data_IF_693127331585
#
_entry.id   IF_693127331585
#
_cell.length_a   1.000
_cell.length_b   1.000
_cell.length_c   1.000
_cell.angle_alpha   90.00
_cell.angle_beta   90.00
_cell.angle_gamma   90.00
#
_symmetry.space_group_name_H-M   'P 1'
#
loop_
_entity.id
_entity.type
_entity.pdbx_description
1 polymer ?
#
# COMPACT_ATOMS: atom_id res chain seq x y z
N UNK A 1 18.30 30.08 11.61
CA UNK A 1 18.97 28.60 12.18
C UNK A 1 17.89 27.28 12.54
N UNK A 2 17.54 27.25 11.17
CA UNK A 2 16.47 26.00 11.30
C UNK A 2 17.35 24.45 12.02
N UNK A 3 16.73 24.10 13.00
CA UNK A 3 17.60 22.96 13.54
C UNK A 3 16.49 21.66 13.09
N UNK A 4 17.20 21.18 11.75
CA UNK A 4 17.01 19.66 11.09
C UNK A 4 16.18 18.86 12.16
N UNK A 5 17.13 18.25 13.75
CA UNK A 5 16.85 17.78 14.86
C UNK A 5 15.14 17.91 15.60
N UNK A 6 15.13 19.21 15.09
CA UNK A 6 13.77 19.97 15.72
C UNK A 6 12.42 19.28 15.06
N UNK A 7 12.98 19.79 13.60
CA UNK A 7 11.58 19.41 12.67
C UNK A 7 11.16 17.99 12.47
N UNK A 8 11.73 16.94 12.56
CA UNK A 8 11.20 15.60 12.87
C UNK A 8 10.43 14.99 14.15
N UNK A 9 10.79 15.87 15.28
CA UNK A 9 10.07 16.04 16.43
C UNK A 9 9.26 16.64 17.12
N UNK A 10 8.93 17.50 15.83
CA UNK A 10 7.51 18.59 16.57
C UNK A 10 6.14 17.75 15.54
N UNK A 11 4.88 17.97 15.76
CA UNK A 11 3.76 17.58 15.20
C UNK A 11 3.72 18.46 13.89
N UNK A 12 4.25 19.65 13.91
CA UNK A 12 4.21 19.77 11.93
C UNK A 12 5.00 19.16 11.49
N UNK A 13 6.29 18.31 11.25
CA UNK A 13 7.21 18.04 10.98
C UNK A 13 6.73 16.40 10.67
N UNK A 14 6.13 15.84 11.67
CA UNK A 14 5.52 14.18 11.71
C UNK A 14 4.36 14.77 10.52
N UNK A 15 3.69 15.60 10.66
CA UNK A 15 2.38 15.63 9.60
C UNK A 15 2.78 15.93 7.83
N UNK A 16 3.66 16.34 7.78
CA UNK A 16 4.39 16.82 6.25
C UNK A 16 5.09 15.75 6.14
N UNK A 17 5.57 14.92 6.72
CA UNK A 17 6.44 13.52 6.18
C UNK A 17 5.41 12.69 6.29
N UNK A 18 4.06 12.27 6.93
CA UNK A 18 3.04 11.44 6.71
C UNK A 18 2.42 11.74 5.31
N UNK A 19 2.01 13.53 5.21
CA UNK A 19 1.26 13.93 3.76
C UNK A 19 2.15 13.27 2.63
N UNK A 20 3.84 13.69 2.17
CA UNK A 20 4.29 13.44 1.47
C UNK A 20 4.37 11.97 1.15
N UNK A 21 4.72 11.20 2.32
CA UNK A 21 4.64 9.66 2.16
C UNK A 21 3.26 9.23 1.38
N UNK A 22 2.17 9.67 2.21
CA UNK A 22 0.79 9.27 1.43
C UNK A 22 0.56 9.87 -0.06
N UNK A 23 1.19 10.89 -0.48
CA UNK A 23 1.38 11.46 -1.77
C UNK A 23 1.83 10.46 -2.82
N UNK A 24 3.18 9.75 -2.25
CA UNK A 24 4.31 8.52 -2.90
C UNK A 24 3.28 7.68 -3.37
N UNK A 25 2.62 7.02 -2.39
CA UNK A 25 2.03 5.96 -2.29
C UNK A 25 0.40 6.04 -2.71
N UNK A 26 0.02 6.97 -2.83
CA UNK A 26 -0.79 6.91 -3.77
C UNK A 26 -0.86 7.02 -5.11
N UNK A 27 0.05 7.77 -5.75
CA UNK A 27 0.88 7.73 -6.89
C UNK A 27 0.84 6.31 -7.55
N UNK A 28 2.41 5.26 -6.72
CA UNK A 28 1.93 4.52 -6.49
C UNK A 28 0.61 3.32 -6.54
N UNK A 29 -0.36 3.77 -5.88
CA UNK A 29 -1.48 2.56 -6.02
C UNK A 29 -2.40 3.15 -7.59
N UNK A 30 -2.20 4.54 -8.00
CA UNK A 30 -2.79 5.16 -8.95
C UNK A 30 -1.87 4.27 -10.36
N UNK A 31 -0.67 4.64 -10.38
CA UNK A 31 0.32 3.69 -11.56
C UNK A 31 -0.20 2.00 -11.66
N UNK A 32 0.38 1.84 -10.42
CA UNK A 32 0.12 -0.26 -9.94
C UNK A 32 -1.18 -0.43 -10.66
N UNK A 33 -2.50 -0.25 -10.53
CA UNK A 33 -3.55 -0.07 -10.51
C UNK A 33 -3.81 0.00 -12.28
N UNK A 34 -3.56 1.12 -12.78
CA UNK A 34 -3.49 1.34 -14.29
C UNK A 34 -2.46 0.05 -14.83
N UNK A 35 -1.20 -0.63 -14.40
CA UNK A 35 -0.79 -1.75 -14.85
C UNK A 35 -1.37 -2.68 -14.41
N UNK A 36 -2.18 -3.30 -13.70
CA UNK A 36 -2.95 -4.35 -13.83
C UNK A 36 -4.23 -4.05 -14.38
N UNK A 37 -4.69 -3.12 -14.60
CA UNK A 37 -6.42 -2.98 -15.57
C UNK A 37 -5.53 -3.28 -17.07
N UNK A 38 -4.42 -3.28 -17.53
CA UNK A 38 -3.97 -4.03 -18.71
C UNK A 38 -4.70 -5.72 -18.94
N UNK A 39 -4.53 -6.07 -17.74
CA UNK A 39 -5.02 -7.69 -17.96
C UNK A 39 -6.47 -7.77 -18.65
N UNK A 40 -7.32 -6.92 -18.90
CA UNK A 40 -8.35 -6.37 -19.88
C UNK A 40 -8.38 -6.23 -21.11
N UNK A 41 -6.45 -6.00 -21.56
CA UNK A 41 -6.39 -6.39 -23.06
C UNK A 41 -5.90 -7.09 -22.98
N UNK A 42 -5.60 -8.03 -22.74
CA UNK A 42 -5.23 -9.39 -22.85
C UNK A 42 -3.72 -9.91 -22.84
N UNK A 43 -3.89 -11.30 -22.40
CA UNK A 43 -2.25 -11.69 -21.53
C UNK A 43 -0.42 -10.72 -22.05
N UNK A 44 -0.50 -10.37 -23.49
CA UNK A 44 0.61 -9.95 -24.14
C UNK A 44 0.93 -8.52 -23.38
N UNK A 45 0.00 -7.93 -23.11
CA UNK A 45 -0.30 -6.56 -22.19
C UNK A 45 0.72 -6.19 -21.16
N UNK A 46 -0.25 -7.30 -20.33
CA UNK A 46 0.05 -7.46 -18.98
C UNK A 46 1.42 -7.74 -18.54
N UNK A 47 1.93 -9.21 -19.15
CA UNK A 47 3.13 -9.70 -19.71
C UNK A 47 4.29 -8.71 -20.28
N UNK A 48 4.03 -8.05 -21.67
CA UNK A 48 5.04 -6.99 -21.91
C UNK A 48 5.12 -5.69 -20.59
N UNK A 49 4.15 -5.52 -20.46
CA UNK A 49 4.17 -4.16 -19.15
C UNK A 49 5.26 -4.77 -18.12
N UNK A 50 4.56 -5.93 -17.66
CA UNK A 50 5.96 -6.71 -16.24
C UNK A 50 7.38 -6.45 -16.79
N UNK A 51 7.51 -6.52 -18.07
CA UNK A 51 8.81 -6.81 -18.42
C UNK A 51 9.63 -5.52 -18.57
N UNK A 52 8.74 -5.04 -19.62
CA UNK A 52 9.32 -3.30 -19.50
C UNK A 52 9.82 -2.88 -17.97
N UNK A 53 8.92 -3.05 -16.67
CA UNK A 53 9.46 -2.36 -15.63
C UNK A 53 10.53 -3.45 -15.51
N UNK A 54 10.67 -4.65 -15.42
CA UNK A 54 12.47 -5.31 -15.23
C UNK A 54 13.80 -5.11 -15.57
N UNK A 55 13.06 -4.49 -17.00
CA UNK A 55 13.91 -3.81 -17.73
C UNK A 55 14.71 -2.77 -17.84
N UNK A 56 13.94 -1.71 -17.15
CA UNK A 56 14.46 -0.68 -15.92
C UNK A 56 15.83 -0.75 -15.22
N UNK A 57 16.00 -2.01 -14.52
CA UNK A 57 17.13 -2.46 -13.84
C UNK A 57 16.86 -1.77 -12.50
N UNK A 58 18.18 -1.35 -12.30
CA UNK A 58 18.56 -0.24 -11.42
C UNK A 58 17.72 0.75 -11.12
N UNK A 59 16.52 1.44 -11.94
CA UNK A 59 15.72 2.22 -11.76
C UNK A 59 14.66 1.62 -11.41
N UNK A 60 14.26 0.47 -11.39
CA UNK A 60 13.05 -0.56 -10.57
C UNK A 60 13.15 -0.36 -8.98
N UNK A 61 14.37 -0.84 -9.11
CA UNK A 61 15.37 -1.04 -7.30
C UNK A 61 15.40 0.43 -7.22
N UNK A 62 15.26 1.26 -8.04
CA UNK A 62 15.31 2.46 -6.71
C UNK A 62 14.16 3.16 -5.98
N UNK A 63 13.00 2.61 -6.96
CA UNK A 63 11.46 2.78 -7.27
C UNK A 63 10.93 1.65 -5.77
N UNK A 64 11.89 0.63 -5.73
CA UNK A 64 11.06 -0.52 -5.08
C UNK A 64 11.52 0.17 -3.35
N UNK A 65 12.78 0.86 -3.37
CA UNK A 65 13.40 0.77 -2.19
C UNK A 65 12.00 2.25 -1.78
N UNK A 66 12.33 3.00 -2.54
CA UNK A 66 11.76 4.82 -2.20
C UNK A 66 10.22 3.94 -1.90
N UNK A 67 9.41 3.35 -2.03
CA UNK A 67 8.31 2.74 -1.80
C UNK A 67 8.38 1.93 -0.26
N UNK A 68 9.07 0.98 -0.25
CA UNK A 68 9.64 0.52 1.36
C UNK A 68 9.61 1.74 2.38
N UNK A 69 10.92 2.58 1.97
CA UNK A 69 10.99 3.20 2.84
C UNK A 69 9.56 4.46 3.17
N UNK A 70 8.94 5.18 2.12
CA UNK A 70 7.64 5.62 2.44
C UNK A 70 6.87 5.26 2.83
N UNK A 71 6.30 3.57 2.99
CA UNK A 71 5.31 2.74 3.28
C UNK A 71 5.85 2.48 5.21
N UNK A 72 7.42 2.46 5.51
CA UNK A 72 7.88 2.61 6.43
C UNK A 72 7.37 3.78 7.23
N UNK A 73 8.08 4.96 6.73
CA UNK A 73 7.79 6.38 7.05
C UNK A 73 6.43 6.77 7.87
N UNK A 74 5.81 6.24 6.77
CA UNK A 74 4.26 6.58 6.51
C UNK A 74 3.65 6.01 7.71
N UNK A 75 3.90 4.72 8.39
CA UNK A 75 3.12 3.68 9.49
C UNK A 75 4.09 4.39 10.46
N UNK A 76 5.14 4.72 10.40
CA UNK A 76 5.83 5.12 11.93
C UNK A 76 5.60 6.33 12.43
N UNK A 77 5.44 7.26 11.67
CA UNK A 77 5.03 8.51 11.96
C UNK A 77 3.69 8.73 12.26
N UNK A 78 2.47 8.02 11.54
CA UNK A 78 1.21 8.37 11.61
C UNK A 78 0.72 7.34 13.07
N UNK A 79 1.82 5.69 13.05
CA UNK A 79 0.96 5.76 14.80
C UNK A 79 2.17 6.44 15.75
N UNK A 80 3.32 7.09 15.41
CA UNK A 80 3.59 8.29 16.57
C UNK A 80 2.73 9.45 17.14
N UNK A 81 2.00 9.77 15.79
CA UNK A 81 1.65 10.95 15.94
C UNK A 81 0.00 10.55 16.82
N UNK A 82 -0.39 9.20 16.52
CA UNK A 82 -1.48 8.55 17.10
C UNK A 82 -0.96 8.66 18.61
N UNK A 83 0.04 8.13 18.76
CA UNK A 83 0.33 7.64 20.68
C UNK A 83 0.80 9.53 20.98
N UNK A 84 1.81 10.10 20.69
CA UNK A 84 1.24 11.30 21.36
C UNK A 84 0.34 11.70 21.47
N UNK A 85 -1.28 12.07 20.01
CA UNK A 85 -2.02 12.68 20.63
C UNK A 85 -2.58 11.67 22.16
N UNK A 86 -2.44 10.49 21.87
CA UNK A 86 -3.20 9.68 22.86
C UNK A 86 -2.62 9.94 24.58
N UNK A 87 -1.10 10.54 24.43
CA UNK A 87 -0.48 10.64 25.53
C UNK A 87 -1.07 12.10 25.92
N UNK A 88 -1.10 12.57 25.12
CA UNK A 88 -1.35 14.54 25.46
C UNK A 88 -2.93 14.51 25.89
N UNK A 89 -3.90 13.33 26.18
CA UNK A 89 -5.25 13.32 27.01
C UNK A 89 -5.31 12.60 27.70
N UNK A 90 -4.83 13.11 29.35
CA UNK A 90 -4.94 12.17 30.47
C UNK A 90 -6.36 12.18 31.25
N UNK A 91 -7.73 12.84 30.79
CA UNK A 91 -9.06 12.95 30.80
C UNK A 91 -9.66 12.94 30.03
N UNK A 92 -10.76 12.32 29.49
CA UNK A 92 -11.90 11.69 28.57
C UNK A 92 -12.36 12.70 28.44
N UNK A 93 -13.27 13.20 27.42
CA UNK A 93 -14.12 14.67 27.14
C UNK A 93 -15.47 14.13 28.06
N UNK A 94 -16.12 15.16 28.95
CA UNK A 94 -16.88 15.43 29.88
C UNK A 94 -18.29 15.97 29.03
N UNK A 95 -18.01 16.93 27.61
CA UNK A 95 -19.34 16.67 26.70
C UNK A 95 -18.71 16.53 25.09
N UNK A 96 -19.23 15.28 24.78
CA UNK A 96 -19.22 14.96 23.23
C UNK A 96 -19.72 15.84 22.88
N UNK A 97 -19.21 16.73 22.73
CA UNK A 97 -19.56 18.05 21.32
C UNK A 97 -18.88 17.33 19.78
N UNK A 98 -20.00 16.96 19.00
CA UNK A 98 -19.60 16.31 17.62
C UNK A 98 -19.16 17.56 16.74
N UNK A 99 -18.08 18.00 16.62
CA UNK A 99 -17.29 19.26 15.91
C UNK A 99 -16.40 18.42 14.90
N UNK A 100 -16.84 17.30 14.12
CA UNK A 100 -16.19 16.90 12.58
C UNK A 100 -15.36 16.05 12.80
N UNK A 101 -14.18 16.11 13.61
CA UNK A 101 -12.88 15.14 13.84
C UNK A 101 -13.20 14.19 14.28
N UNK A 102 -14.01 13.85 14.32
CA UNK A 102 -14.19 12.53 15.22
C UNK A 102 -14.09 11.01 15.29
N UNK A 103 -14.64 10.36 13.74
CA UNK A 103 -14.67 9.31 13.52
C UNK A 103 -13.89 9.03 12.33
N UNK A 104 -13.38 9.81 11.23
CA UNK A 104 -12.34 9.25 10.75
C UNK A 104 -10.83 9.47 11.56
N UNK A 105 -10.48 10.28 11.93
CA UNK A 105 -9.43 10.06 13.02
C UNK A 105 -9.27 8.83 13.55
N UNK A 106 -10.76 8.07 14.07
CA UNK A 106 -10.69 6.89 15.43
C UNK A 106 -10.49 5.73 14.64
N UNK A 107 -10.73 5.65 13.81
CA UNK A 107 -10.54 4.66 12.16
C UNK A 107 -9.38 4.41 11.66
N UNK A 108 -8.75 5.59 11.34
CA UNK A 108 -7.88 5.60 10.25
C UNK A 108 -6.54 5.07 10.88
N UNK A 109 -5.83 4.48 12.13
CA UNK A 109 -4.83 3.66 13.02
C UNK A 109 -5.35 2.46 12.30
N UNK A 110 -6.82 2.02 12.19
CA UNK A 110 -7.22 0.34 12.04
C UNK A 110 -6.99 0.19 11.14
N UNK A 111 -7.73 0.88 10.25
CA UNK A 111 -7.53 0.88 8.91
C UNK A 111 -6.05 0.99 8.21
N UNK A 112 -5.34 1.56 8.27
CA UNK A 112 -3.98 1.67 8.10
C UNK A 112 -3.18 0.13 8.16
N UNK A 113 -3.18 -0.28 9.40
CA UNK A 113 -3.12 -1.83 9.91
C UNK A 113 -3.81 -2.68 9.14
N UNK A 114 -4.92 -2.87 8.85
CA UNK A 114 -5.72 -3.86 8.50
C UNK A 114 -5.26 -3.23 6.97
N UNK A 115 -4.90 -2.49 5.76
CA UNK A 115 -4.00 -1.74 4.94
C UNK A 115 -2.71 -2.62 4.95
N UNK A 116 -2.06 -2.41 6.22
CA UNK A 116 -0.94 -3.12 6.44
C UNK A 116 -0.77 -4.97 6.14
N UNK A 117 -1.68 -5.33 6.48
CA UNK A 117 -1.86 -6.63 6.36
C UNK A 117 -2.36 -6.92 5.44
N UNK A 118 -3.13 -6.47 4.48
CA UNK A 118 -3.11 -6.81 3.22
C UNK A 118 -2.25 -6.71 2.33
N UNK A 119 -1.25 -5.64 2.27
CA UNK A 119 -0.03 -5.38 1.87
C UNK A 119 0.48 -6.47 1.95
N UNK A 120 1.09 -6.54 3.14
CA UNK A 120 1.90 -8.06 3.35
C UNK A 120 1.21 -9.43 2.89
N UNK A 121 -0.27 -9.33 2.80
CA UNK A 121 -0.66 -10.59 1.80
C UNK A 121 -0.35 -10.21 0.54
N UNK A 122 -0.25 -9.51 0.07
CA UNK A 122 -0.23 -9.36 -1.14
C UNK A 122 1.20 -9.40 -1.94
N UNK A 123 2.55 -9.34 -0.88
CA UNK A 123 3.69 -9.26 -1.59
C UNK A 123 3.87 -10.69 -1.56
N UNK A 124 3.81 -11.26 -0.17
CA UNK A 124 3.97 -12.97 -0.25
C UNK A 124 3.06 -13.89 -1.29
N UNK A 125 1.22 -13.40 -1.46
CA UNK A 125 0.84 -13.99 -2.58
C UNK A 125 1.69 -13.80 -4.20
N UNK A 126 1.97 -12.68 -4.72
CA UNK A 126 2.22 -12.40 -6.01
C UNK A 126 4.01 -12.09 -5.87
N UNK A 127 4.63 -11.85 -5.07
CA UNK A 127 6.16 -11.73 -5.23
C UNK A 127 6.57 -13.20 -4.21
N UNK A 128 6.23 -13.04 -3.54
CA UNK A 128 6.81 -14.36 -2.23
C UNK A 128 6.43 -16.06 -2.96
N UNK A 129 5.58 -15.81 -3.98
CA UNK A 129 4.69 -16.63 -4.45
C UNK A 129 4.27 -18.08 -3.76
N UNK A 130 3.96 -17.93 -2.19
CA UNK A 130 3.88 -18.43 -0.96
C UNK A 130 2.06 -18.96 -0.84
N UNK A 131 1.31 -18.74 -2.01
CA UNK A 131 0.12 -19.13 -1.62
C UNK A 131 -0.42 -19.85 -2.59
N UNK A 132 -0.06 -19.94 -3.79
CA UNK A 132 -0.53 -20.99 -5.05
C UNK A 132 0.37 -21.63 -5.51
N UNK A 133 -0.18 -23.11 -5.69
CA UNK A 133 0.37 -24.24 -6.40
C UNK A 133 1.06 -24.19 -7.28
N UNK A 134 -0.03 -22.71 -8.25
CA UNK A 134 0.17 -23.08 -10.23
C UNK A 134 1.33 -22.11 -10.14
N UNK A 135 2.19 -21.39 -9.24
CA UNK A 135 3.10 -20.48 -9.78
C UNK A 135 4.18 -21.06 -9.87
N UNK A 136 4.39 -21.73 -8.99
CA UNK A 136 6.02 -22.44 -9.36
C UNK A 136 6.09 -23.18 -10.80
N UNK A 137 4.75 -23.93 -11.03
CA UNK A 137 4.43 -24.84 -12.60
C UNK A 137 4.69 -23.69 -13.47
N UNK A 138 4.60 -22.42 -13.56
CA UNK A 138 4.50 -21.39 -14.47
C UNK A 138 5.63 -21.59 -15.47
N UNK A 139 5.52 -21.56 -17.21
CA UNK A 139 6.55 -21.48 -17.55
C UNK A 139 6.50 -20.15 -18.53
N UNK A 140 7.73 -19.75 -18.94
CA UNK A 140 7.42 -18.33 -19.45
C UNK A 140 6.25 -18.37 -20.41
N UNK A 141 6.38 -16.94 -21.23
CA UNK A 141 5.57 -16.90 -22.15
C UNK A 141 6.19 -17.61 -23.78
N UNK A 142 5.33 -17.34 -24.74
CA UNK A 142 5.60 -17.46 -25.91
C UNK A 142 7.01 -16.63 -26.20
N UNK A 143 7.24 -15.27 -26.03
CA UNK A 143 8.08 -14.15 -25.76
C UNK A 143 9.12 -13.96 -24.75
N UNK A 144 9.36 -15.72 -23.90
CA UNK A 144 10.13 -15.76 -22.97
C UNK A 144 10.23 -14.49 -21.89
N UNK A 145 8.66 -14.09 -21.91
CA UNK A 145 8.52 -13.60 -20.66
C UNK A 145 7.69 -13.71 -19.36
N UNK A 146 8.39 -13.53 -18.48
CA UNK A 146 7.06 -14.23 -16.95
C UNK A 146 5.87 -13.80 -17.14
N UNK A 147 5.01 -15.63 -17.39
CA UNK A 147 3.50 -15.40 -17.34
C UNK A 147 2.58 -14.90 -16.17
N UNK A 148 2.55 -13.24 -15.85
CA UNK A 148 2.03 -12.39 -14.66
C UNK A 148 0.78 -12.52 -15.20
N UNK A 149 0.12 -13.01 -16.67
CA UNK A 149 -1.27 -13.02 -16.82
C UNK A 149 -1.70 -14.48 -15.96
N UNK A 150 -1.02 -15.48 -16.21
CA UNK A 150 -1.44 -16.68 -15.56
C UNK A 150 -1.52 -16.42 -14.38
N UNK A 151 -0.41 -15.91 -13.84
CA UNK A 151 -0.40 -15.82 -12.34
C UNK A 151 -1.81 -14.74 -11.81
N UNK A 152 -2.10 -14.04 -12.13
CA UNK A 152 -3.31 -13.14 -12.01
C UNK A 152 -4.42 -14.09 -12.07
N UNK A 153 -5.04 -14.71 -13.31
CA UNK A 153 -5.82 -15.76 -13.50
C UNK A 153 -5.99 -16.86 -12.18
N UNK A 154 -4.87 -17.61 -12.27
CA UNK A 154 -4.92 -18.60 -11.13
C UNK A 154 -5.58 -18.28 -9.91
N UNK A 155 -4.38 -17.14 -9.47
CA UNK A 155 -4.61 -16.21 -7.78
C UNK A 155 -5.88 -15.90 -7.53
N UNK A 156 -6.42 -15.44 -8.87
CA UNK A 156 -7.74 -15.20 -8.48
C UNK A 156 -9.32 -15.95 -8.92
N UNK A 157 -8.76 -17.11 -9.06
CA UNK A 157 -9.72 -18.73 -9.49
C UNK A 157 -9.83 -18.79 -8.14
N UNK A 158 -9.20 -18.26 -7.08
CA UNK A 158 -9.19 -18.97 -5.68
C UNK A 158 -10.17 -18.10 -4.88
N UNK A 159 -11.72 -18.39 -4.53
CA UNK A 159 -12.76 -17.51 -4.45
C UNK A 159 -12.85 -16.97 -2.73
N UNK A 160 -11.73 -17.22 -2.06
CA UNK A 160 -11.47 -16.58 -0.59
C UNK A 160 -9.90 -16.04 -0.75
N UNK A 161 -9.39 -16.01 -1.97
CA UNK A 161 -8.04 -15.17 -2.42
C UNK A 161 -8.81 -13.90 -2.99
N UNK A 162 -9.40 -14.46 -3.88
CA UNK A 162 -10.68 -12.61 -4.25
C UNK A 162 -11.42 -12.33 -3.21
N UNK A 163 -12.44 -13.07 -2.55
CA UNK A 163 -13.08 -11.92 -1.32
C UNK A 163 -12.42 -11.19 -0.56
N UNK A 164 -10.68 -11.61 -0.11
CA UNK A 164 -9.97 -11.21 0.73
C UNK A 164 -9.46 -10.04 -0.08
N UNK A 165 -9.35 -10.08 -1.05
CA UNK A 165 -8.74 -8.85 -2.11
C UNK A 165 -9.90 -7.83 -2.45
N UNK A 166 -10.96 -8.28 -2.66
CA UNK A 166 -12.00 -7.16 -2.43
C UNK A 166 -12.26 -6.55 -1.45
N UNK A 167 -12.14 -7.27 -0.20
CA UNK A 167 -12.52 -6.66 1.21
C UNK A 167 -11.33 -5.56 1.24
N UNK A 168 -10.21 -5.96 1.03
CA UNK A 168 -8.53 -5.41 0.99
C UNK A 168 -8.34 -4.09 0.20
N UNK A 169 -9.00 -4.11 -1.14
CA UNK A 169 -9.12 -2.82 -1.92
C UNK A 169 -10.51 -1.77 -1.16
N UNK A 170 -11.52 -2.77 -1.11
CA UNK A 170 -12.60 -1.53 -0.19
C UNK A 170 -12.01 -0.91 0.47
N UNK A 171 -11.17 -1.61 2.01
CA UNK A 171 -10.56 -0.77 3.20
C UNK A 171 -9.47 0.38 2.82
N UNK A 172 -8.28 -0.13 1.56
CA UNK A 172 -7.93 0.74 0.97
C UNK A 172 -8.53 1.71 0.38
N UNK A 173 -9.41 1.86 -0.32
CA UNK A 173 -10.26 2.76 -0.95
C UNK A 173 -10.55 3.87 0.49
N UNK A 174 -11.52 3.48 1.62
CA UNK A 174 -11.64 4.51 2.76
C UNK A 174 -10.41 4.65 3.88
N UNK A 175 -9.32 4.18 3.85
CA UNK A 175 -7.75 4.72 4.01
C UNK A 175 -7.51 5.57 2.91
N UNK A 176 -7.92 5.70 1.71
CA UNK A 176 -7.26 7.36 0.78
C UNK A 176 -8.36 8.05 1.06
N UNK A 177 -9.36 7.80 1.42
CA UNK A 177 -10.58 8.91 1.60
C UNK A 177 -10.35 9.97 2.83
N UNK A 178 -9.41 9.00 3.92
CA UNK A 178 -9.37 9.76 5.34
C UNK A 178 -8.15 10.44 5.51
N UNK A 179 -7.48 9.99 4.10
CA UNK A 179 -5.70 10.49 4.16
C UNK A 179 -5.61 11.74 3.56
#
# INVERSE_FOLDING_TARGET
MTNFPGFYRSSIGKKMIVALTGVILMLFVIGHLLGNLQIFLGPRWVNDYAQHLRDLGPLLWAVRITLLVAVFLHIYFTVSLALDNRRARPQGYKKRDYIRATYASRHMVVSGLVVLAFVVFHLLHFTGRKFDPHFPLLKNDPLNHYDVYSMMVYGFQNVYVSAFYTMGLFLLTLHLTHG
#
